data_IF_343361494993
#
_entry.id   IF_343361494993
#
_cell.length_a   1.000
_cell.length_b   1.000
_cell.length_c   1.000
_cell.angle_alpha   90.00
_cell.angle_beta   90.00
_cell.angle_gamma   90.00
#
_symmetry.space_group_name_H-M   'P 1'
#
loop_
_entity.id
_entity.type
_entity.pdbx_description
1 polymer ?
#
# COMPACT_ATOMS: atom_id res chain seq x y z
N UNK A 1 -17.20 47.07 8.53
CA UNK A 1 -16.59 46.06 7.46
C UNK A 1 -15.47 45.08 8.28
N UNK A 2 -14.56 45.52 8.96
CA UNK A 2 -13.42 44.93 9.81
C UNK A 2 -13.95 43.55 9.85
N UNK A 3 -15.31 43.23 10.68
CA UNK A 3 -15.84 41.61 11.20
C UNK A 3 -16.03 41.30 10.03
N UNK A 4 -16.34 41.21 9.02
CA UNK A 4 -16.77 40.47 7.87
C UNK A 4 -15.21 39.92 7.12
N UNK A 5 -14.34 41.16 7.10
CA UNK A 5 -13.14 40.61 6.71
C UNK A 5 -12.14 39.33 7.32
N UNK A 6 -12.31 39.91 8.48
CA UNK A 6 -11.53 39.08 9.68
C UNK A 6 -12.51 37.89 9.34
N UNK A 7 -13.76 37.25 9.49
CA UNK A 7 -14.74 36.37 9.46
C UNK A 7 -14.35 35.41 7.93
N UNK A 8 -14.29 36.37 6.91
CA UNK A 8 -13.89 35.75 5.42
C UNK A 8 -12.12 35.09 5.66
N UNK A 9 -11.32 36.06 6.07
CA UNK A 9 -9.99 35.36 6.26
C UNK A 9 -9.85 34.17 7.06
N UNK A 10 -10.72 34.16 8.31
CA UNK A 10 -10.81 32.90 9.08
C UNK A 10 -11.18 31.71 8.34
N UNK A 11 -12.07 31.84 7.36
CA UNK A 11 -13.08 30.53 6.99
C UNK A 11 -12.02 30.28 5.88
N UNK A 12 -11.35 30.97 5.20
CA UNK A 12 -10.42 30.72 4.35
C UNK A 12 -9.04 30.13 5.09
N UNK A 13 -8.62 30.61 5.84
CA UNK A 13 -7.59 29.69 6.78
C UNK A 13 -7.85 28.07 7.20
N UNK A 14 -9.29 28.20 7.66
CA UNK A 14 -9.92 27.04 8.14
C UNK A 14 -9.88 25.69 6.90
N UNK A 15 -10.60 26.71 5.58
CA UNK A 15 -10.73 25.78 4.66
C UNK A 15 -9.08 25.04 4.25
N UNK A 16 -8.36 25.81 4.25
CA UNK A 16 -6.23 25.42 4.26
C UNK A 16 -6.75 24.57 5.01
N UNK A 17 -6.55 24.61 6.45
CA UNK A 17 -6.07 23.61 7.44
C UNK A 17 -6.54 22.40 7.12
N UNK A 18 -8.04 22.66 6.80
CA UNK A 18 -8.71 21.31 6.18
C UNK A 18 -7.81 20.12 5.32
N UNK A 19 -7.44 21.12 4.09
CA UNK A 19 -6.51 20.47 2.74
C UNK A 19 -5.67 20.16 3.25
N UNK A 20 -4.65 20.90 4.37
CA UNK A 20 -3.31 20.59 4.49
C UNK A 20 -3.50 19.29 5.84
N UNK A 21 -4.26 19.22 6.54
CA UNK A 21 -4.69 17.99 7.50
C UNK A 21 -5.37 16.45 6.55
N UNK A 22 -5.81 16.88 5.49
CA UNK A 22 -6.18 15.61 4.61
C UNK A 22 -4.61 15.32 4.12
N UNK A 23 -3.95 16.06 2.98
CA UNK A 23 -2.88 15.73 3.06
C UNK A 23 -1.95 15.43 3.47
N UNK A 24 -1.81 15.45 4.77
CA UNK A 24 -1.00 15.14 5.86
C UNK A 24 -1.19 13.65 6.44
N UNK A 25 -2.78 13.38 6.16
CA UNK A 25 -3.43 12.17 6.35
C UNK A 25 -3.10 11.35 4.89
N UNK A 26 -3.32 11.53 3.84
CA UNK A 26 -2.82 10.43 2.62
C UNK A 26 -1.94 10.57 2.34
N UNK A 27 -0.76 11.28 2.86
CA UNK A 27 0.94 11.21 2.34
C UNK A 27 1.08 10.03 2.47
N UNK A 28 1.27 9.72 4.22
CA UNK A 28 1.73 7.98 4.60
C UNK A 28 1.42 7.05 3.85
N UNK A 29 0.12 6.94 3.18
CA UNK A 29 -0.61 5.96 2.72
C UNK A 29 -0.27 5.71 1.31
N UNK A 30 0.16 6.95 0.65
CA UNK A 30 0.86 6.98 -0.53
C UNK A 30 1.78 5.60 -1.41
N UNK A 31 2.79 5.32 -0.56
CA UNK A 31 3.16 3.97 -0.85
C UNK A 31 2.47 2.82 -0.99
N UNK A 32 1.42 2.56 -0.50
CA UNK A 32 0.61 1.76 -0.30
C UNK A 32 -0.80 1.43 -1.43
N UNK A 33 -0.81 2.89 -1.87
CA UNK A 33 -1.96 3.35 -3.04
C UNK A 33 -1.14 2.94 -4.24
N UNK A 34 0.36 3.26 -4.62
CA UNK A 34 1.39 2.56 -5.56
C UNK A 34 1.64 1.57 -5.48
N UNK A 35 1.39 0.92 -4.37
CA UNK A 35 1.84 -1.00 -4.39
C UNK A 35 0.58 -1.05 -5.12
N UNK A 36 -1.03 -0.73 -4.83
CA UNK A 36 -2.29 -1.44 -5.43
C UNK A 36 -2.42 -1.19 -6.38
N UNK A 37 -2.12 0.03 -7.20
CA UNK A 37 -2.40 0.82 -8.39
C UNK A 37 -1.24 0.10 -9.01
N UNK A 38 0.22 -0.50 -9.07
CA UNK A 38 0.85 -1.50 -9.58
C UNK A 38 0.47 -2.77 -10.19
N UNK A 39 -0.12 -2.99 -8.86
CA UNK A 39 -0.28 -4.70 -9.14
C UNK A 39 -1.60 -4.92 -9.41
N UNK A 40 -2.52 -3.74 -9.81
CA UNK A 40 -3.92 -4.29 -9.92
C UNK A 40 -3.79 -3.21 -11.64
N UNK A 41 -2.79 -2.41 -12.20
CA UNK A 41 -2.84 -1.66 -13.52
C UNK A 41 -1.78 -1.88 -14.46
N UNK A 42 -0.58 -1.94 -13.73
CA UNK A 42 0.60 -2.25 -14.01
C UNK A 42 1.05 -3.81 -14.79
N UNK A 43 0.45 -4.58 -14.07
CA UNK A 43 1.22 -5.85 -13.97
C UNK A 43 0.16 -6.57 -14.73
N UNK A 44 0.38 -7.08 -16.15
CA UNK A 44 -0.86 -8.13 -16.81
C UNK A 44 -0.26 -9.76 -15.66
N UNK A 45 -1.73 -9.91 -15.49
CA UNK A 45 -1.75 -11.25 -14.69
C UNK A 45 -2.01 -12.14 -15.66
N UNK A 46 -2.26 -12.34 -16.54
CA UNK A 46 -2.64 -13.10 -17.24
C UNK A 46 -1.38 -13.99 -17.89
N UNK A 47 -0.26 -13.28 -17.96
CA UNK A 47 1.25 -13.36 -18.57
C UNK A 47 1.72 -13.72 -17.00
N UNK A 48 1.60 -13.14 -15.94
CA UNK A 48 2.46 -13.54 -14.84
C UNK A 48 1.27 -15.09 -14.28
N UNK A 49 0.99 -15.16 -13.74
CA UNK A 49 -0.09 -16.51 -13.32
C UNK A 49 0.53 -17.37 -13.83
N UNK A 50 0.49 -17.83 -14.62
CA UNK A 50 1.11 -19.12 -15.47
C UNK A 50 2.55 -19.67 -15.15
N UNK A 51 3.17 -18.19 -14.87
CA UNK A 51 4.37 -18.23 -14.40
C UNK A 51 4.83 -18.67 -12.83
N UNK A 52 3.98 -18.37 -12.06
CA UNK A 52 3.48 -18.35 -10.81
C UNK A 52 3.13 -19.64 -11.09
N UNK A 53 2.17 -20.12 -11.34
CA UNK A 53 2.08 -21.67 -11.01
C UNK A 53 2.85 -22.95 -11.54
N UNK A 54 3.70 -21.94 -12.13
CA UNK A 54 5.04 -23.68 -12.95
C UNK A 54 6.10 -23.38 -11.77
N UNK A 55 5.91 -22.20 -10.85
CA UNK A 55 7.11 -22.51 -9.37
C UNK A 55 7.71 -21.32 -9.21
N UNK A 56 7.48 -19.50 -9.88
CA UNK A 56 7.69 -18.39 -9.66
C UNK A 56 7.37 -18.24 -7.95
N UNK A 57 6.61 -18.79 -7.40
CA UNK A 57 5.99 -18.66 -6.16
C UNK A 57 7.44 -18.25 -5.44
N UNK A 58 8.16 -19.47 -5.23
CA UNK A 58 9.18 -19.35 -4.35
C UNK A 58 10.24 -17.95 -4.83
N UNK A 59 10.49 -17.71 -5.56
CA UNK A 59 11.09 -16.48 -5.73
C UNK A 59 10.61 -14.89 -4.92
N UNK A 60 8.86 -15.10 -5.78
CA UNK A 60 8.00 -14.22 -4.59
C UNK A 60 8.30 -14.24 -3.35
N UNK A 61 8.16 -15.63 -2.63
CA UNK A 61 8.41 -16.02 -1.03
C UNK A 61 9.79 -15.32 -0.50
N UNK A 62 10.73 -15.40 -1.40
CA UNK A 62 12.35 -15.11 -1.37
C UNK A 62 12.32 -13.81 -0.90
N UNK A 63 11.68 -13.16 -2.20
CA UNK A 63 11.59 -11.81 -1.83
C UNK A 63 11.45 -11.35 -0.51
N UNK A 64 9.95 -11.49 0.04
CA UNK A 64 9.27 -11.17 0.98
C UNK A 64 9.92 -11.17 2.39
N UNK A 65 10.46 -12.73 2.58
CA UNK A 65 11.91 -13.18 3.50
C UNK A 65 12.96 -11.22 3.63
N UNK A 66 13.20 -11.63 2.25
CA UNK A 66 14.97 -10.34 2.31
C UNK A 66 14.19 -9.25 2.93
N UNK A 67 13.09 -8.70 2.21
CA UNK A 67 11.85 -7.27 2.39
C UNK A 67 11.82 -7.49 4.42
N UNK A 68 11.45 -8.48 4.65
CA UNK A 68 11.64 -8.43 6.13
C UNK A 68 12.18 -8.31 6.95
N UNK A 69 13.53 -8.80 6.26
CA UNK A 69 15.15 -8.58 7.10
C UNK A 69 15.33 -7.13 6.22
N UNK A 70 15.41 -7.05 5.56
CA UNK A 70 15.54 -5.00 5.84
C UNK A 70 14.89 -4.52 5.92
N UNK A 71 13.45 -4.62 6.18
CA UNK A 71 12.73 -3.57 7.15
C UNK A 71 12.71 -3.59 8.61
N UNK A 72 13.18 -4.68 8.87
CA UNK A 72 13.54 -4.93 10.46
C UNK A 72 14.95 -4.67 10.77
N UNK A 73 15.67 -4.12 10.06
CA UNK A 73 16.97 -3.86 10.57
C UNK A 73 16.72 -2.11 10.02
N UNK A 74 16.21 -1.44 8.95
CA UNK A 74 16.05 -0.16 8.52
C UNK A 74 15.17 0.79 9.85
N UNK A 75 14.14 -0.44 9.62
CA UNK A 75 13.16 0.89 10.87
C UNK A 75 12.95 0.06 11.82
N UNK A 76 12.73 -0.68 13.19
CA UNK A 76 13.04 -1.02 14.49
C UNK A 76 12.05 -0.27 14.86
N UNK A 77 10.99 -0.60 15.47
CA UNK A 77 10.22 0.45 16.93
C UNK A 77 10.49 0.79 17.63
N UNK A 78 10.25 1.84 18.24
CA UNK A 78 11.09 2.51 19.26
C UNK A 78 11.36 1.40 20.68
N UNK A 79 9.84 0.45 21.09
CA UNK A 79 10.01 -0.23 22.53
C UNK A 79 10.13 -1.37 21.69
N UNK A 80 11.07 -1.59 20.54
CA UNK A 80 11.25 -3.16 19.75
C UNK A 80 9.94 -4.09 19.76
N UNK A 81 8.69 -3.71 19.89
CA UNK A 81 7.69 -4.61 19.75
C UNK A 81 6.60 -3.67 18.73
N UNK A 82 6.00 -4.81 18.07
CA UNK A 82 4.83 -4.05 17.36
C UNK A 82 3.21 -4.22 17.83
N UNK A 83 2.29 -3.13 18.27
CA UNK A 83 1.19 -3.70 19.04
C UNK A 83 -0.10 -3.74 17.03
N UNK A 84 -0.57 -4.87 17.08
CA UNK A 84 -1.49 -5.31 16.61
C UNK A 84 -2.76 -6.00 16.76
N UNK A 85 -3.17 -5.45 16.93
CA UNK A 85 -5.23 -5.87 17.41
C UNK A 85 -4.79 -6.23 18.61
N UNK A 86 -3.95 -5.59 19.84
CA UNK A 86 -3.50 -5.95 21.10
C UNK A 86 -2.41 -7.05 21.33
N UNK A 87 -2.16 -7.79 20.40
CA UNK A 87 -0.82 -8.43 20.43
C UNK A 87 0.93 -7.37 20.36
N UNK A 88 1.54 -8.24 20.70
CA UNK A 88 2.85 -7.54 20.86
C UNK A 88 4.00 -8.46 20.12
N UNK A 89 3.96 -8.52 19.20
CA UNK A 89 4.76 -9.54 18.10
C UNK A 89 6.21 -8.62 18.19
N UNK A 90 7.09 -9.19 18.19
CA UNK A 90 8.49 -9.12 18.22
C UNK A 90 8.72 -8.60 16.20
N UNK A 91 9.78 -7.45 16.92
CA UNK A 91 9.83 -7.02 15.29
C UNK A 91 9.81 -7.74 14.23
N UNK A 92 10.89 -8.78 14.24
CA UNK A 92 10.54 -9.50 13.01
C UNK A 92 9.30 -10.13 12.31
N UNK A 93 8.39 -10.24 13.36
CA UNK A 93 6.86 -10.86 13.37
C UNK A 93 6.49 -9.98 13.14
N UNK A 94 6.30 -8.95 13.34
CA UNK A 94 5.69 -7.97 12.99
C UNK A 94 5.60 -7.39 11.69
N UNK A 95 7.12 -7.26 11.18
CA UNK A 95 7.58 -7.24 9.82
C UNK A 95 7.02 -8.25 8.74
N UNK A 96 6.79 -9.44 9.25
CA UNK A 96 6.73 -10.57 8.59
C UNK A 96 5.14 -10.39 8.28
N UNK A 97 4.20 -9.92 9.80
CA UNK A 97 2.68 -9.57 9.49
C UNK A 97 2.50 -8.54 8.06
N UNK A 98 3.38 -7.57 8.08
CA UNK A 98 3.14 -6.30 7.23
C UNK A 98 3.40 -7.03 5.57
N UNK A 99 4.32 -7.45 5.40
CA UNK A 99 5.03 -8.35 4.39
C UNK A 99 3.83 -9.15 3.65
N UNK A 100 3.60 -9.76 4.53
CA UNK A 100 2.30 -10.64 4.28
C UNK A 100 1.02 -10.49 3.76
N UNK A 101 0.64 -9.53 4.27
CA UNK A 101 -0.38 -8.49 4.20
C UNK A 101 -0.31 -7.45 2.41
N UNK A 102 1.50 -7.17 2.33
CA UNK A 102 1.46 -7.08 0.81
C UNK A 102 0.88 -7.98 -0.01
N UNK A 103 1.80 -8.85 -0.04
CA UNK A 103 1.65 -10.23 -0.95
C UNK A 103 0.20 -10.58 -1.10
N UNK A 104 -0.85 -10.34 0.09
CA UNK A 104 -1.74 -10.49 -0.35
C UNK A 104 -3.00 -10.07 -1.02
N UNK A 105 -2.78 -8.56 -1.01
CA UNK A 105 -2.93 -7.76 -1.63
C UNK A 105 -2.18 -7.55 -3.04
N UNK A 106 -1.37 -8.09 -3.45
CA UNK A 106 -0.89 -8.26 -4.75
C UNK A 106 -1.81 -9.11 -4.96
N UNK A 107 -1.92 -10.08 -4.47
CA UNK A 107 -2.12 -11.59 -5.08
C UNK A 107 -3.92 -10.93 -5.79
N UNK A 108 -4.69 -10.40 -4.45
CA UNK A 108 -5.62 -10.22 -4.92
C UNK A 108 -5.72 -8.88 -5.81
N UNK A 109 -5.71 -8.00 -5.91
CA UNK A 109 -5.44 -7.46 -6.80
C UNK A 109 -5.45 -8.57 -8.50
N UNK A 110 -4.47 -9.52 -8.47
CA UNK A 110 -4.06 -10.19 -9.81
C UNK A 110 -5.65 -11.12 -9.71
N UNK A 111 -6.04 -11.59 -8.32
CA UNK A 111 -7.58 -11.75 -8.86
C UNK A 111 -8.77 -11.08 -8.99
N UNK A 112 -8.51 -9.81 -8.89
CA UNK A 112 -9.62 -8.99 -9.31
C UNK A 112 -9.65 -8.96 -10.79
N UNK A 113 -8.09 -8.69 -11.61
CA UNK A 113 -8.20 -8.79 -12.47
C UNK A 113 -7.99 -9.70 -13.49
N UNK A 114 -8.18 -11.00 -13.11
CA UNK A 114 -8.61 -12.32 -13.68
C UNK A 114 -10.35 -12.37 -13.75
N UNK A 115 -10.44 -11.81 -12.74
CA UNK A 115 -12.29 -11.62 -12.65
C UNK A 115 -12.46 -11.28 -13.92
N UNK A 116 -12.47 -10.04 -14.48
CA UNK A 116 -12.59 -9.20 -15.50
C UNK A 116 -13.20 -8.38 -15.00
N UNK A 117 -13.31 -8.23 -13.52
CA UNK A 117 -13.86 -6.72 -12.72
C UNK A 117 -13.09 -5.70 -13.70
N UNK A 118 -11.83 -5.18 -13.74
CA UNK A 118 -11.04 -4.11 -14.26
C UNK A 118 -10.59 -4.24 -16.11
N UNK A 119 -11.58 -5.00 -17.01
CA UNK A 119 -11.39 -5.24 -17.87
C UNK A 119 -11.52 -4.31 -18.84
N UNK A 120 -11.81 -2.91 -18.74
CA UNK A 120 -11.78 -1.73 -19.49
C UNK A 120 -10.93 -0.49 -18.98
N UNK A 121 -9.70 -0.78 -17.73
CA UNK A 121 -8.63 -0.28 -17.51
C UNK A 121 -7.39 -0.89 -17.35
N UNK A 122 -7.58 -2.48 -17.77
CA UNK A 122 -6.75 -3.51 -17.74
C UNK A 122 -6.24 -3.93 -19.16
N UNK A 123 -6.65 -2.88 -20.33
CA UNK A 123 -6.44 -3.08 -21.53
C UNK A 123 -4.78 -3.40 -21.53
N UNK A 124 -4.12 -4.22 -22.31
CA UNK A 124 -2.56 -4.90 -22.53
C UNK A 124 -2.76 -4.56 -23.87
N UNK A 125 -2.07 -3.99 -24.88
CA UNK A 125 -1.59 -4.61 -26.08
C UNK A 125 -0.98 -5.35 -26.33
N UNK A 126 -1.20 -6.49 -27.20
CA UNK A 126 -0.45 -7.85 -27.17
C UNK A 126 0.44 -7.36 -28.31
N UNK A 127 1.83 -7.36 -27.46
CA UNK A 127 3.01 -7.39 -28.37
C UNK A 127 3.60 -8.46 -27.55
#
# INVERSE_FOLDING_TARGET
MEPLVVSLQTLLAAGWDVVINLLAVLIPWTPLVAWVAFWLLAVNWEKLYPVMAKGAVIGVLLIGVVMVLIWGLIAPPAEGVHHLFGLRPSNFVGKAIYVTMLLTIMALCGSVQLSGACGSLCRFTEE
#
